data_IF_940935881587
#
_entry.id   IF_940935881587
#
_cell.length_a   1.000
_cell.length_b   1.000
_cell.length_c   1.000
_cell.angle_alpha   90.00
_cell.angle_beta   90.00
_cell.angle_gamma   90.00
#
_symmetry.space_group_name_H-M   'P 1'
#
loop_
_entity.id
_entity.type
_entity.pdbx_description
1 polymer ?
#
# COMPACT_ATOMS: atom_id res chain seq x y z
N UNK A 1 -13.91 -6.76 -33.84
CA UNK A 1 -14.58 -6.42 -32.86
C UNK A 1 -15.35 -5.54 -32.21
N UNK A 2 -16.27 -5.36 -31.60
CA UNK A 2 -17.40 -4.88 -31.48
C UNK A 2 -17.47 -3.80 -30.46
N UNK A 3 -17.84 -2.67 -30.96
CA UNK A 3 -17.70 -1.37 -29.78
C UNK A 3 -19.05 -0.80 -29.95
N UNK A 4 -19.42 -0.45 -27.94
CA UNK A 4 -21.18 0.05 -28.10
C UNK A 4 -20.48 1.11 -27.39
N UNK A 5 -21.73 2.25 -27.28
CA UNK A 5 -21.92 3.11 -26.76
C UNK A 5 -23.07 3.07 -25.16
N UNK A 6 -22.06 3.36 -24.22
CA UNK A 6 -22.82 3.27 -23.07
C UNK A 6 -23.51 4.89 -22.95
N UNK A 7 -22.67 5.71 -22.62
CA UNK A 7 -23.08 7.27 -22.24
C UNK A 7 -21.96 8.29 -23.04
N UNK A 8 -22.21 9.39 -22.49
CA UNK A 8 -21.13 10.47 -22.84
C UNK A 8 -21.27 11.89 -21.13
N UNK A 9 -19.83 11.71 -20.53
CA UNK A 9 -19.77 12.45 -19.60
C UNK A 9 -19.31 13.83 -19.79
N UNK A 10 -20.35 14.89 -19.78
CA UNK A 10 -20.27 16.24 -19.69
C UNK A 10 -19.04 16.82 -19.33
N UNK A 11 -17.93 16.57 -18.68
CA UNK A 11 -16.92 17.19 -17.73
C UNK A 11 -15.36 16.53 -17.93
N UNK A 12 -14.63 17.24 -17.42
CA UNK A 12 -12.85 16.35 -17.09
C UNK A 12 -13.08 15.02 -16.66
N UNK A 13 -12.89 14.02 -17.02
CA UNK A 13 -12.45 13.04 -16.30
C UNK A 13 -11.02 12.79 -15.64
N UNK A 14 -11.35 12.56 -14.63
CA UNK A 14 -9.93 11.91 -13.29
C UNK A 14 -8.77 11.77 -13.95
N UNK A 15 -9.10 10.64 -14.92
CA UNK A 15 -8.25 9.75 -15.52
C UNK A 15 -8.04 10.56 -17.06
N UNK A 16 -8.17 11.75 -16.93
CA UNK A 16 -7.51 12.53 -18.12
C UNK A 16 -5.60 12.86 -17.88
N UNK A 17 -5.32 12.62 -17.03
CA UNK A 17 -3.48 12.60 -17.00
C UNK A 17 -2.55 11.74 -18.26
N UNK A 18 -3.93 10.49 -18.54
CA UNK A 18 -3.03 9.40 -19.20
C UNK A 18 -3.18 10.03 -20.56
N UNK A 19 -4.22 10.89 -20.94
CA UNK A 19 -4.17 10.97 -22.00
C UNK A 19 -3.28 12.58 -22.37
N UNK A 20 -3.04 13.56 -21.60
CA UNK A 20 -1.92 14.32 -21.83
C UNK A 20 -0.79 13.98 -21.78
N UNK A 21 -0.52 12.48 -20.74
CA UNK A 21 1.10 12.24 -20.88
C UNK A 21 1.61 11.66 -22.34
N UNK A 22 0.42 10.74 -22.83
CA UNK A 22 1.07 10.62 -24.36
C UNK A 22 0.49 11.61 -25.69
N UNK A 23 -0.53 12.85 -25.43
CA UNK A 23 -0.68 13.52 -26.57
C UNK A 23 -0.21 15.29 -26.39
N UNK A 24 0.64 15.32 -25.25
CA UNK A 24 1.21 16.48 -24.66
C UNK A 24 0.27 17.57 -24.67
N UNK A 25 -1.13 17.35 -24.47
CA UNK A 25 -2.21 18.62 -24.42
C UNK A 25 -2.87 18.55 -22.63
N UNK A 26 -2.30 19.73 -22.58
CA UNK A 26 -3.21 20.27 -21.14
C UNK A 26 -4.64 20.32 -21.79
N UNK A 27 -5.08 19.54 -21.07
CA UNK A 27 -7.16 19.49 -21.13
C UNK A 27 -7.33 20.61 -20.38
N UNK A 28 -7.03 20.96 -19.28
CA UNK A 28 -7.62 21.51 -18.52
C UNK A 28 -7.24 23.30 -19.36
N UNK A 29 -5.98 23.70 -19.47
CA UNK A 29 -5.60 24.64 -20.16
C UNK A 29 -6.41 24.74 -21.65
N UNK A 30 -6.53 23.76 -22.60
CA UNK A 30 -8.13 23.89 -23.22
C UNK A 30 -9.30 23.79 -23.45
N UNK A 31 -9.41 23.60 -22.43
CA UNK A 31 -10.98 24.02 -21.69
C UNK A 31 -11.14 25.52 -21.14
N UNK A 32 -10.45 26.02 -20.34
CA UNK A 32 -10.10 27.45 -19.93
C UNK A 32 -9.92 28.28 -21.57
N UNK A 33 -9.32 28.24 -22.55
CA UNK A 33 -9.43 28.87 -24.09
C UNK A 33 -10.42 28.75 -24.79
N UNK A 34 -11.23 27.31 -24.71
CA UNK A 34 -12.30 27.39 -25.52
C UNK A 34 -13.47 27.99 -24.93
N UNK A 35 -13.49 28.10 -23.36
CA UNK A 35 -14.69 28.80 -22.80
C UNK A 35 -14.46 30.34 -22.46
N UNK A 36 -13.03 30.89 -23.25
CA UNK A 36 -12.85 31.91 -23.28
C UNK A 36 -13.15 32.75 -24.97
N UNK A 37 -13.45 31.47 -25.34
CA UNK A 37 -14.15 31.63 -27.18
C UNK A 37 -13.08 31.73 -28.35
N UNK A 38 -11.92 31.34 -27.78
CA UNK A 38 -10.84 30.90 -28.48
C UNK A 38 -11.08 29.50 -29.39
N UNK A 39 -10.12 29.50 -30.76
CA UNK A 39 -10.49 28.33 -31.34
C UNK A 39 -9.23 27.34 -30.84
N UNK A 40 -9.27 26.17 -30.87
CA UNK A 40 -8.27 25.18 -31.02
C UNK A 40 -7.03 25.53 -31.89
N UNK A 41 -5.88 25.93 -31.24
CA UNK A 41 -4.72 25.74 -32.03
C UNK A 41 -4.02 24.43 -32.66
N UNK A 42 -4.82 23.46 -32.82
CA UNK A 42 -4.47 22.14 -33.15
C UNK A 42 -5.54 21.64 -34.30
N UNK A 43 -5.14 20.82 -34.97
CA UNK A 43 -6.13 20.05 -35.88
C UNK A 43 -5.85 18.44 -35.38
N UNK A 44 -6.56 17.48 -35.90
CA UNK A 44 -6.66 16.22 -36.15
C UNK A 44 -5.26 15.43 -35.91
N UNK A 45 -4.94 16.34 -37.41
CA UNK A 45 -3.13 15.70 -37.84
C UNK A 45 -1.70 16.11 -36.71
N UNK A 46 -2.50 17.36 -35.97
CA UNK A 46 -1.60 17.61 -34.66
C UNK A 46 -1.61 16.58 -33.82
N UNK A 47 -2.58 16.24 -33.49
CA UNK A 47 -3.13 14.93 -31.77
C UNK A 47 -2.26 13.71 -32.00
N UNK A 48 -1.39 13.32 -32.24
CA UNK A 48 -0.28 11.94 -31.92
C UNK A 48 -0.60 11.89 -30.28
N UNK A 49 0.02 10.21 -30.74
CA UNK A 49 -0.12 9.52 -29.32
C UNK A 49 1.75 9.38 -29.45
N UNK A 50 2.53 9.48 -27.96
CA UNK A 50 3.56 8.89 -28.06
C UNK A 50 3.70 8.43 -26.80
N UNK A 51 4.47 7.15 -27.25
CA UNK A 51 4.51 6.05 -25.62
C UNK A 51 3.07 5.62 -24.79
N UNK A 52 2.92 5.34 -23.92
CA UNK A 52 1.86 4.50 -23.49
C UNK A 52 2.04 5.22 -21.70
N UNK A 53 1.18 5.59 -21.15
CA UNK A 53 0.64 6.55 -20.18
C UNK A 53 -0.31 5.03 -18.84
N UNK A 54 0.10 4.84 -17.59
CA UNK A 54 -0.59 4.14 -16.81
C UNK A 54 -1.15 5.11 -15.77
N UNK A 55 -2.07 5.16 -15.36
CA UNK A 55 -2.84 5.90 -13.64
C UNK A 55 -3.07 4.81 -12.56
N UNK A 56 -2.28 5.14 -11.30
CA UNK A 56 -3.16 4.51 -10.13
C UNK A 56 -3.87 5.64 -9.25
N UNK A 57 -5.10 5.34 -9.06
CA UNK A 57 -5.30 6.41 -7.90
C UNK A 57 -5.58 5.91 -6.59
N UNK A 58 -4.54 6.72 -5.96
CA UNK A 58 -3.75 6.00 -4.60
C UNK A 58 -5.41 6.81 -3.55
N UNK A 59 -6.08 5.52 -2.77
CA UNK A 59 -7.30 5.95 -2.01
C UNK A 59 -6.57 5.65 -0.81
N UNK A 60 -7.04 6.36 0.46
CA UNK A 60 -7.28 6.31 1.49
C UNK A 60 -8.47 4.94 1.87
N UNK A 61 -8.25 3.26 1.53
CA UNK A 61 -9.13 2.90 1.35
C UNK A 61 -8.18 1.07 1.94
N UNK A 62 -8.18 0.51 2.93
CA UNK A 62 -7.13 -0.81 2.81
C UNK A 62 -7.82 -1.93 2.76
N UNK A 63 -7.17 -2.62 1.03
CA UNK A 63 -7.45 -3.69 0.60
C UNK A 63 -7.04 -4.87 1.90
N UNK A 64 -6.04 -4.85 2.28
CA UNK A 64 -6.22 -5.98 3.61
C UNK A 64 -7.79 -6.34 4.82
N UNK A 65 -8.68 -5.13 4.48
CA UNK A 65 -9.49 -5.33 5.38
C UNK A 65 -10.95 -5.05 4.45
N UNK A 66 -10.67 -5.69 3.55
CA UNK A 66 -11.97 -5.50 1.96
C UNK A 66 -11.92 -4.20 1.74
N UNK A 67 -11.06 -3.47 1.22
CA UNK A 67 -11.23 -1.70 0.86
C UNK A 67 -11.82 -0.77 1.61
N UNK A 68 -12.30 -1.11 3.27
CA UNK A 68 -13.00 -0.37 3.68
C UNK A 68 -11.63 0.81 3.81
N UNK A 69 -12.71 2.00 3.90
CA UNK A 69 -12.69 3.45 3.77
C UNK A 69 -11.44 3.64 5.33
N UNK A 70 -10.73 4.36 5.02
CA UNK A 70 -9.31 4.74 6.06
C UNK A 70 -9.60 6.57 6.32
N UNK A 71 -9.80 6.83 7.56
CA UNK A 71 -9.83 8.29 7.62
C UNK A 71 -8.85 8.48 8.72
N UNK A 72 -7.68 9.62 9.14
CA UNK A 72 -7.00 10.37 9.77
C UNK A 72 -5.75 10.95 9.47
N UNK A 73 -5.16 11.37 9.97
CA UNK A 73 -3.97 12.21 9.71
C UNK A 73 -3.31 11.39 9.33
N UNK A 74 -2.63 12.08 7.69
CA UNK A 74 -1.12 11.99 7.20
C UNK A 74 0.08 11.87 8.12
N UNK A 75 0.88 11.11 8.68
CA UNK A 75 1.50 10.87 9.97
C UNK A 75 2.76 11.38 8.59
N UNK A 76 3.16 10.72 7.93
CA UNK A 76 4.16 10.65 6.85
C UNK A 76 3.44 10.81 5.27
N UNK A 77 3.75 11.37 4.43
CA UNK A 77 3.06 12.00 2.90
C UNK A 77 4.61 12.13 2.36
N UNK A 78 4.86 11.53 1.76
CA UNK A 78 6.04 11.54 0.45
C UNK A 78 6.27 10.34 -0.67
N UNK A 79 5.48 11.30 -1.63
CA UNK A 79 5.18 10.75 -3.07
C UNK A 79 7.08 10.47 -3.89
N UNK A 80 6.89 9.68 -4.86
CA UNK A 80 7.92 9.15 -5.54
C UNK A 80 8.61 10.04 -6.16
N UNK A 81 7.77 11.64 -6.32
CA UNK A 81 8.64 12.83 -7.22
C UNK A 81 7.65 13.95 -6.32
N UNK A 82 8.41 14.87 -6.69
CA UNK A 82 7.39 16.54 -6.07
C UNK A 82 6.01 16.19 -6.95
N UNK A 83 4.88 16.60 -5.95
CA UNK A 83 3.62 16.70 -6.56
C UNK A 83 3.59 18.09 -7.67
N UNK A 84 3.28 18.00 -9.01
CA UNK A 84 3.25 19.23 -9.94
C UNK A 84 4.00 19.58 -10.58
N UNK A 85 5.50 18.64 -10.30
CA UNK A 85 6.74 18.76 -10.64
C UNK A 85 6.78 18.16 -12.35
N UNK A 86 7.87 19.33 -12.74
CA UNK A 86 8.04 18.89 -14.50
C UNK A 86 9.45 18.98 -14.75
N UNK A 87 10.23 17.76 -15.10
CA UNK A 87 11.90 18.24 -16.05
C UNK A 87 12.01 18.86 -16.66
N UNK A 88 10.98 19.58 -17.61
CA UNK A 88 11.41 20.81 -18.53
C UNK A 88 11.41 19.97 -19.80
N UNK A 89 11.19 19.17 -19.58
CA UNK A 89 11.40 17.77 -21.56
C UNK A 89 10.17 18.60 -22.09
N UNK A 90 10.39 18.17 -23.48
CA UNK A 90 9.40 18.60 -24.81
C UNK A 90 7.90 18.39 -24.00
N UNK A 91 7.49 16.85 -23.54
CA UNK A 91 6.42 17.21 -23.10
C UNK A 91 5.93 17.14 -21.25
N UNK A 92 6.17 18.13 -20.69
CA UNK A 92 6.19 18.16 -19.68
C UNK A 92 5.20 18.05 -18.57
N UNK A 93 4.11 17.25 -19.26
CA UNK A 93 3.03 16.47 -18.49
C UNK A 93 2.86 14.98 -18.36
N UNK A 94 4.60 14.47 -18.19
CA UNK A 94 5.26 13.57 -17.97
C UNK A 94 5.43 13.49 -16.74
N UNK A 95 6.17 14.63 -16.15
CA UNK A 95 6.39 14.96 -14.97
C UNK A 95 7.68 14.64 -14.45
N UNK A 96 8.41 14.45 -13.74
CA UNK A 96 9.98 14.14 -13.73
C UNK A 96 10.25 12.63 -13.94
N UNK A 97 10.85 12.48 -15.03
CA UNK A 97 11.76 11.04 -14.93
C UNK A 97 10.54 9.74 -15.84
N UNK A 98 9.32 10.80 -16.08
CA UNK A 98 8.15 10.01 -16.28
C UNK A 98 7.17 9.45 -15.58
N UNK A 99 7.50 10.21 -14.09
CA UNK A 99 6.63 10.03 -13.05
C UNK A 99 6.09 11.33 -12.76
N UNK A 100 4.39 11.22 -12.65
CA UNK A 100 3.92 12.29 -12.34
C UNK A 100 2.56 12.36 -11.54
N UNK A 101 2.57 13.14 -10.42
CA UNK A 101 2.05 13.06 -9.02
C UNK A 101 1.05 13.96 -8.92
N UNK A 102 -0.18 14.07 -9.39
CA UNK A 102 -1.35 15.03 -8.84
C UNK A 102 -1.97 14.31 -7.33
N UNK A 103 -1.82 15.81 -6.16
CA UNK A 103 -2.84 15.65 -5.10
C UNK A 103 -3.42 16.58 -4.44
N UNK A 104 -3.92 16.22 -3.93
CA UNK A 104 -4.92 17.30 -3.02
C UNK A 104 -4.83 17.38 -1.41
N UNK A 105 -3.54 17.00 -0.90
CA UNK A 105 -2.85 16.56 0.52
C UNK A 105 -1.86 16.77 0.90
N UNK A 106 -1.32 16.76 1.87
CA UNK A 106 0.38 17.25 1.84
C UNK A 106 0.50 16.44 3.66
N UNK A 107 1.42 16.11 3.75
CA UNK A 107 2.25 15.54 4.76
C UNK A 107 1.35 16.36 6.34
N UNK A 108 0.63 16.03 7.37
CA UNK A 108 0.31 16.20 8.00
C UNK A 108 -1.01 16.65 8.02
N UNK A 109 -1.56 17.11 6.77
CA UNK A 109 -2.96 17.04 6.59
C UNK A 109 -3.67 15.67 7.16
N UNK A 110 -5.19 16.24 7.15
CA UNK A 110 -6.17 14.81 7.33
C UNK A 110 -7.10 14.75 6.34
N UNK A 111 -7.58 13.40 5.94
CA UNK A 111 -8.06 12.82 5.07
C UNK A 111 -9.65 12.60 5.96
N UNK A 112 -10.43 13.36 5.91
CA UNK A 112 -11.67 13.79 6.38
C UNK A 112 -12.65 12.99 5.61
N UNK A 113 -13.69 12.33 6.62
CA UNK A 113 -15.24 11.56 6.35
C UNK A 113 -15.65 12.02 5.19
N UNK A 114 -15.78 13.58 5.08
CA UNK A 114 -16.84 14.53 4.16
C UNK A 114 -16.74 14.36 3.06
N UNK A 115 -15.28 13.85 2.42
CA UNK A 115 -14.69 14.15 0.89
C UNK A 115 -14.73 12.40 0.50
N UNK A 116 -14.14 12.45 -0.99
CA UNK A 116 -13.49 11.07 -1.47
C UNK A 116 -12.33 10.97 -0.89
N UNK A 117 -12.25 9.18 -0.70
CA UNK A 117 -10.93 8.79 -0.52
C UNK A 117 -9.67 9.10 -1.35
N UNK A 118 -9.79 9.75 -2.25
CA UNK A 118 -8.70 9.72 -3.25
C UNK A 118 -7.65 11.18 -2.32
N UNK A 119 -6.15 10.40 -2.40
CA UNK A 119 -5.05 11.01 -1.80
C UNK A 119 -4.48 11.85 -3.07
N UNK A 120 -4.15 10.90 -3.90
CA UNK A 120 -3.82 10.76 -5.31
C UNK A 120 -3.28 10.67 -6.46
N UNK A 121 -3.48 10.75 -7.90
CA UNK A 121 -3.21 10.21 -9.24
C UNK A 121 -1.64 9.79 -8.77
N UNK A 122 -1.29 8.69 -9.37
CA UNK A 122 -0.11 8.32 -9.54
C UNK A 122 0.12 7.85 -10.99
N UNK A 123 0.95 8.94 -12.18
CA UNK A 123 1.05 8.51 -13.22
C UNK A 123 1.83 8.58 -13.68
N UNK A 124 2.55 7.08 -14.75
CA UNK A 124 3.56 7.01 -15.14
C UNK A 124 3.04 7.35 -16.29
N UNK A 125 4.70 7.35 -17.36
CA UNK A 125 5.02 7.47 -18.87
C UNK A 125 5.78 6.00 -19.02
N UNK A 126 6.11 5.37 -19.98
CA UNK A 126 7.47 4.67 -20.88
C UNK A 126 7.00 4.54 -22.08
N UNK A 127 7.76 4.57 -23.48
CA UNK A 127 7.88 3.71 -24.56
C UNK A 127 7.42 2.81 -24.92
N UNK A 128 7.39 1.92 -24.03
CA UNK A 128 6.26 0.71 -24.09
C UNK A 128 5.66 0.67 -22.69
N UNK A 129 4.12 -0.15 -23.05
CA UNK A 129 3.18 -0.43 -21.90
C UNK A 129 4.01 -0.89 -20.66
N UNK A 130 4.66 -1.72 -20.98
CA UNK A 130 5.54 -2.75 -20.11
C UNK A 130 6.92 -1.72 -19.07
N UNK A 131 6.89 -1.15 -19.73
CA UNK A 131 8.18 0.05 -19.24
C UNK A 131 7.44 0.83 -18.13
N UNK A 132 5.80 1.56 -18.73
CA UNK A 132 5.22 2.42 -17.79
C UNK A 132 4.57 2.12 -16.67
N UNK A 133 4.42 0.52 -16.60
CA UNK A 133 4.08 -0.59 -15.33
C UNK A 133 4.92 -0.56 -14.60
N UNK A 134 6.34 -0.87 -15.71
CA UNK A 134 7.32 -1.33 -14.41
C UNK A 134 7.92 0.08 -13.55
N UNK A 135 7.76 1.36 -14.39
CA UNK A 135 7.66 2.32 -13.60
C UNK A 135 6.84 2.69 -12.42
N UNK A 136 5.63 2.24 -12.99
CA UNK A 136 4.59 2.80 -11.67
C UNK A 136 5.07 1.55 -10.58
N UNK A 137 5.34 0.34 -10.65
CA UNK A 137 5.52 -0.45 -9.68
C UNK A 137 6.55 0.05 -9.06
N UNK A 138 8.07 0.93 -9.60
CA UNK A 138 9.09 1.52 -8.46
C UNK A 138 8.38 2.46 -7.67
N UNK A 139 7.22 3.59 -8.89
CA UNK A 139 7.36 4.65 -7.99
C UNK A 139 5.93 4.31 -6.62
N UNK A 140 5.16 3.48 -6.65
CA UNK A 140 4.34 2.94 -5.73
C UNK A 140 4.79 2.54 -4.57
N UNK A 141 6.44 1.55 -5.06
CA UNK A 141 6.90 1.16 -3.78
C UNK A 141 7.86 2.46 -3.32
N UNK A 142 8.28 3.47 -3.71
CA UNK A 142 8.83 4.37 -2.81
C UNK A 142 7.45 5.66 -3.01
N UNK A 143 6.51 5.80 -2.73
CA UNK A 143 5.28 5.85 -1.86
C UNK A 143 5.32 5.94 -0.59
N UNK A 144 5.68 6.49 0.22
CA UNK A 144 5.45 6.13 1.44
C UNK A 144 3.96 6.99 1.96
N UNK A 145 3.56 6.24 2.80
CA UNK A 145 1.95 7.23 3.00
C UNK A 145 1.69 6.26 4.67
N UNK A 146 1.79 6.85 5.54
CA UNK A 146 1.42 6.15 7.05
C UNK A 146 0.34 7.46 7.89
N UNK A 147 -0.56 6.91 8.35
CA UNK A 147 -0.98 7.51 9.45
C UNK A 147 -2.57 6.25 9.14
N UNK A 148 -2.91 6.59 8.12
CA UNK A 148 -3.95 5.54 7.48
C UNK A 148 -3.87 4.44 6.49
N UNK A 149 -4.88 3.71 6.69
CA UNK A 149 -4.79 2.68 5.26
C UNK A 149 -5.08 3.29 4.21
N UNK A 150 -4.27 2.73 2.96
CA UNK A 150 -4.54 2.90 2.14
C UNK A 150 -4.24 1.51 0.84
N UNK A 151 -4.21 2.07 -0.32
CA UNK A 151 -4.20 0.84 -1.31
C UNK A 151 -3.03 0.57 -2.38
N UNK A 152 -1.75 1.11 -1.84
CA UNK A 152 -0.51 1.11 -2.77
C UNK A 152 -0.24 -0.14 -3.10
N UNK A 153 -0.42 -0.85 -2.07
CA UNK A 153 0.14 -2.29 -1.85
C UNK A 153 -0.16 -3.27 -3.02
N UNK A 154 -1.63 -2.96 -3.21
CA UNK A 154 -2.86 -3.46 -3.97
C UNK A 154 -2.52 -3.00 -5.74
N UNK A 155 -2.05 -1.78 -5.59
CA UNK A 155 -1.89 -1.18 -7.04
C UNK A 155 -0.56 -1.86 -7.17
N UNK A 156 0.01 -1.88 -6.69
CA UNK A 156 1.53 -2.48 -7.29
C UNK A 156 1.31 -4.09 -7.54
N UNK A 157 0.31 -4.76 -6.83
CA UNK A 157 -0.09 -6.08 -6.94
C UNK A 157 -0.45 -5.78 -8.16
N UNK A 158 -0.91 -5.48 -8.77
CA UNK A 158 -2.11 -5.50 -10.18
C UNK A 158 -1.34 -4.93 -10.87
N UNK A 159 -0.14 -4.21 -10.85
CA UNK A 159 0.71 -3.60 -11.84
C UNK A 159 1.87 -5.22 -12.27
N UNK A 160 1.69 -5.97 -11.55
CA UNK A 160 2.71 -6.72 -11.74
C UNK A 160 1.86 -8.24 -11.86
N UNK A 161 1.03 -8.44 -12.04
CA UNK A 161 -0.04 -9.45 -12.66
C UNK A 161 -0.52 -9.65 -13.84
N UNK A 162 -0.43 -10.95 -14.26
CA UNK A 162 -0.09 -11.94 -15.50
C UNK A 162 -0.94 -11.01 -16.38
N UNK A 163 -2.35 -11.05 -15.86
CA UNK A 163 -3.51 -10.58 -16.83
C UNK A 163 -3.16 -9.20 -17.07
N UNK A 164 -2.75 -8.48 -16.27
CA UNK A 164 -2.81 -7.19 -16.54
C UNK A 164 -1.40 -6.95 -17.45
N UNK A 165 -0.63 -7.54 -17.73
CA UNK A 165 0.68 -7.19 -18.20
C UNK A 165 0.34 -7.99 -19.62
N UNK A 166 -0.22 -9.40 -19.83
CA UNK A 166 -0.64 -9.30 -21.21
C UNK A 166 -1.77 -8.45 -21.91
N UNK A 167 -2.67 -8.07 -21.16
CA UNK A 167 -3.76 -6.94 -21.18
C UNK A 167 -5.22 -7.50 -21.36
N UNK A 168 -5.08 -9.52 -21.32
CA UNK A 168 -6.15 -10.15 -20.82
C UNK A 168 -7.19 -9.30 -19.75
N UNK A 169 -7.66 -8.62 -20.57
CA UNK A 169 -8.61 -7.87 -18.96
C UNK A 169 -10.16 -7.38 -19.18
N UNK A 170 -10.88 -7.62 -18.30
CA UNK A 170 -12.36 -7.30 -18.31
C UNK A 170 -12.60 -6.46 -17.48
N UNK A 171 -13.89 -6.31 -17.28
CA UNK A 171 -14.52 -5.59 -16.57
C UNK A 171 -15.03 -6.26 -15.39
N UNK A 172 -14.90 -7.11 -15.11
CA UNK A 172 -15.21 -8.49 -14.40
C UNK A 172 -13.38 -8.48 -13.80
N UNK A 173 -12.00 -8.64 -13.54
CA UNK A 173 -10.71 -8.44 -13.21
C UNK A 173 -10.84 -8.80 -12.26
N UNK A 174 -11.62 -7.37 -11.25
CA UNK A 174 -10.79 -7.16 -9.74
C UNK A 174 -11.53 -8.60 -9.46
N UNK A 175 -13.06 -8.57 -9.62
CA UNK A 175 -13.51 -9.95 -8.57
C UNK A 175 -13.56 -11.06 -9.29
N UNK A 176 -12.98 -11.10 -10.57
CA UNK A 176 -12.17 -12.64 -10.95
C UNK A 176 -11.13 -13.61 -9.87
N UNK A 177 -10.23 -12.30 -10.38
CA UNK A 177 -8.95 -12.41 -9.33
C UNK A 177 -8.68 -12.07 -8.12
N UNK A 178 -9.29 -11.60 -7.48
CA UNK A 178 -9.55 -11.19 -5.91
C UNK A 178 -11.01 -11.42 -5.02
N UNK A 179 -11.68 -12.87 -5.14
CA UNK A 179 -13.31 -12.97 -4.71
C UNK A 179 -13.07 -13.11 -3.35
N UNK A 180 -11.75 -13.10 -2.65
CA UNK A 180 -11.76 -12.97 -0.98
C UNK A 180 -10.53 -12.21 -0.78
N UNK A 181 -10.67 -11.19 -1.52
CA UNK A 181 -10.22 -9.80 -1.14
C UNK A 181 -8.71 -10.08 -1.74
N UNK A 182 -7.81 -8.90 -0.83
CA UNK A 182 -6.13 -8.96 -1.17
C UNK A 182 -5.05 -9.30 -0.03
N UNK A 183 -4.44 -10.07 -0.17
CA UNK A 183 -3.82 -10.69 0.71
C UNK A 183 -2.52 -10.31 0.95
N UNK A 184 -1.86 -9.65 -0.28
CA UNK A 184 -0.87 -9.28 -0.45
C UNK A 184 -0.58 -9.93 -1.79
N UNK A 185 0.63 -8.98 -2.53
CA UNK A 185 0.85 -9.89 -3.91
C UNK A 185 2.28 -10.93 -3.58
N UNK A 186 2.10 -12.15 -4.59
CA UNK A 186 2.89 -13.40 -4.19
C UNK A 186 4.59 -13.10 -4.57
N UNK A 187 5.11 -13.26 -3.19
CA UNK A 187 6.35 -13.19 -3.56
C UNK A 187 7.40 -14.38 -3.60
N UNK A 188 8.28 -14.20 -4.66
CA UNK A 188 9.43 -15.33 -5.06
C UNK A 188 9.83 -15.59 -3.99
N UNK A 189 10.74 -16.93 -3.85
CA UNK A 189 11.21 -17.54 -2.76
C UNK A 189 13.09 -16.91 -2.83
N UNK A 190 13.50 -16.57 -3.80
CA UNK A 190 14.81 -15.80 -4.13
C UNK A 190 14.59 -14.15 -3.46
N UNK A 191 13.01 -13.78 -3.80
CA UNK A 191 12.85 -12.09 -3.20
C UNK A 191 13.01 -12.36 -1.56
N UNK A 192 12.50 -13.26 -1.14
CA UNK A 192 12.29 -13.86 0.41
C UNK A 192 14.07 -13.63 1.00
N UNK A 193 14.85 -14.72 0.28
CA UNK A 193 15.74 -14.64 0.32
C UNK A 193 16.43 -13.40 0.62
N UNK A 194 16.50 -12.61 -0.35
CA UNK A 194 17.02 -11.23 -0.52
C UNK A 194 16.80 -10.47 0.70
N UNK A 195 15.41 -10.86 1.09
CA UNK A 195 14.76 -9.62 2.45
C UNK A 195 15.36 -10.14 3.56
N UNK A 196 15.77 -11.76 3.30
CA UNK A 196 16.21 -11.81 4.56
C UNK A 196 17.72 -11.67 5.02
N UNK A 197 18.40 -11.66 3.80
CA UNK A 197 19.89 -10.82 3.56
C UNK A 197 19.63 -9.77 4.39
N UNK A 198 18.72 -8.80 3.51
CA UNK A 198 18.43 -6.99 4.01
C UNK A 198 18.28 -7.25 5.50
N UNK A 199 17.73 -8.00 5.93
CA UNK A 199 17.28 -8.65 7.93
C UNK A 199 18.54 -8.73 8.40
N UNK A 200 19.45 -9.22 7.99
CA UNK A 200 21.07 -9.46 8.78
C UNK A 200 21.79 -8.08 8.68
N UNK A 201 21.50 -7.77 7.53
CA UNK A 201 22.33 -6.64 7.18
C UNK A 201 21.77 -5.33 8.16
N UNK A 202 20.76 -4.76 8.60
CA UNK A 202 19.55 -4.22 9.35
C UNK A 202 20.03 -4.41 10.98
N UNK A 203 20.19 -5.80 10.97
CA UNK A 203 20.41 -5.97 12.34
C UNK A 203 22.03 -5.97 12.74
N UNK A 204 22.47 -6.16 12.01
CA UNK A 204 24.12 -6.22 12.08
C UNK A 204 24.69 -4.47 12.28
N UNK A 205 23.81 -4.08 11.93
CA UNK A 205 24.22 -2.31 11.96
C UNK A 205 23.59 -1.36 13.25
N UNK A 206 22.33 -1.87 13.39
CA UNK A 206 21.40 -1.70 15.23
C UNK A 206 22.02 -2.23 16.36
N UNK A 207 22.90 -3.67 16.10
CA UNK A 207 23.93 -4.26 17.12
C UNK A 207 24.93 -3.82 17.23
N UNK A 208 25.76 -3.06 15.95
CA UNK A 208 27.06 -2.17 16.16
C UNK A 208 26.45 -1.12 16.79
N UNK A 209 25.77 -0.12 16.44
CA UNK A 209 25.22 0.96 17.05
C UNK A 209 25.14 1.08 18.31
N UNK A 210 24.06 0.03 18.92
CA UNK A 210 23.99 -0.59 20.23
C UNK A 210 24.54 -0.47 20.81
N UNK A 211 26.03 -1.44 20.14
CA UNK A 211 27.41 -1.40 20.84
C UNK A 211 28.25 -0.52 21.22
N UNK A 212 28.30 0.83 20.82
CA UNK A 212 28.82 2.15 21.48
C UNK A 212 28.39 3.05 21.88
N UNK A 213 27.67 2.47 22.80
CA UNK A 213 26.82 3.56 24.08
C UNK A 213 28.20 3.71 24.68
N UNK A 214 27.98 4.79 25.02
CA UNK A 214 29.34 5.06 26.28
C UNK A 214 29.44 4.34 27.55
N UNK A 215 30.49 4.42 28.21
CA UNK A 215 30.28 4.08 29.60
C UNK A 215 30.48 2.84 29.55
N UNK A 216 30.57 1.50 28.66
CA UNK A 216 30.75 0.49 28.68
C UNK A 216 31.65 -0.08 29.98
N UNK A 217 31.73 -0.80 30.56
CA UNK A 217 32.77 -1.77 31.16
C UNK A 217 33.78 -2.67 30.70
N UNK A 218 33.47 -2.77 29.75
CA UNK A 218 34.27 -4.08 28.63
C UNK A 218 34.23 -3.15 27.38
N UNK A 219 34.26 -2.14 27.35
CA UNK A 219 34.43 -1.50 26.12
C UNK A 219 33.18 -1.98 24.41
N UNK A 220 33.58 -1.93 23.79
CA UNK A 220 32.11 -2.27 22.81
C UNK A 220 31.98 -3.01 22.33
N UNK A 221 31.12 -4.36 22.09
CA UNK A 221 30.83 -5.51 21.86
C UNK A 221 30.89 -5.67 20.12
N UNK A 222 31.18 -6.62 19.69
CA UNK A 222 31.59 -6.92 18.32
C UNK A 222 30.19 -7.22 18.06
N UNK A 223 29.68 -6.45 16.49
CA UNK A 223 28.70 -7.18 15.94
C UNK A 223 28.33 -7.93 16.06
N UNK A 224 27.42 -8.87 15.96
CA UNK A 224 26.95 -10.41 15.35
C UNK A 224 26.80 -10.68 13.99
N UNK A 225 27.46 -11.60 13.11
CA UNK A 225 27.16 -11.72 11.74
C UNK A 225 26.34 -13.19 11.60
N UNK A 226 26.07 -13.51 12.36
CA UNK A 226 25.12 -14.84 12.49
C UNK A 226 23.86 -14.64 13.12
N UNK A 227 22.78 -14.44 12.13
CA UNK A 227 21.47 -14.22 12.18
C UNK A 227 20.50 -15.27 11.74
N UNK A 228 19.12 -15.48 12.50
CA UNK A 228 17.96 -16.53 12.01
C UNK A 228 17.26 -15.34 11.75
N UNK A 229 16.40 -15.09 10.30
CA UNK A 229 15.73 -13.95 10.01
C UNK A 229 13.95 -14.97 9.46
N UNK A 230 12.98 -14.56 10.37
CA UNK A 230 11.53 -15.33 9.84
C UNK A 230 10.89 -14.75 9.51
N UNK A 231 10.24 -15.36 7.87
CA UNK A 231 9.58 -14.57 7.25
C UNK A 231 8.74 -15.25 7.08
N UNK A 232 7.17 -15.65 7.03
CA UNK A 232 6.19 -16.29 6.79
C UNK A 232 6.44 -17.76 7.08
N UNK A 233 6.78 -17.74 8.54
CA UNK A 233 7.18 -19.18 9.02
C UNK A 233 8.45 -19.90 8.62
N UNK A 234 9.09 -19.40 7.67
CA UNK A 234 10.35 -19.83 7.05
C UNK A 234 11.76 -19.36 7.98
N UNK A 235 12.18 -20.45 8.41
CA UNK A 235 13.66 -19.43 8.84
C UNK A 235 14.82 -19.12 7.61
N UNK A 236 15.53 -18.39 8.03
CA UNK A 236 16.73 -17.86 6.69
C UNK A 236 17.97 -17.73 7.92
N UNK A 237 18.98 -18.69 7.87
CA UNK A 237 20.25 -18.84 8.18
C UNK A 237 21.24 -17.16 7.27
N UNK A 238 21.79 -16.14 7.75
CA UNK A 238 22.11 -14.99 7.54
C UNK A 238 23.74 -15.52 8.14
N UNK A 239 24.56 -15.09 7.52
CA UNK A 239 25.82 -15.09 7.72
C UNK A 239 26.29 -13.85 7.09
N UNK A 240 27.14 -12.94 7.73
CA UNK A 240 27.94 -12.01 7.40
C UNK A 240 29.06 -11.90 7.97
N UNK A 241 30.21 -11.79 6.65
CA UNK A 241 31.32 -11.75 6.41
C UNK A 241 31.68 -10.24 6.37
N UNK A 242 33.06 -10.18 6.00
CA UNK A 242 33.95 -8.79 5.97
C UNK A 242 33.14 -8.28 4.15
N UNK A 243 33.03 -9.13 3.59
CA UNK A 243 32.60 -8.73 1.93
C UNK A 243 31.96 -9.68 1.64
N UNK A 244 31.00 -10.91 2.36
CA UNK A 244 30.08 -11.12 1.85
C UNK A 244 28.77 -11.56 2.95
N UNK A 245 27.86 -11.51 2.09
CA UNK A 245 26.76 -12.16 2.37
C UNK A 245 26.01 -13.52 2.28
N UNK A 246 26.00 -14.39 2.96
CA UNK A 246 24.97 -16.30 2.88
C UNK A 246 23.64 -15.79 3.54
N UNK A 247 22.72 -16.91 2.62
CA UNK A 247 21.93 -17.06 3.19
C UNK A 247 21.77 -18.74 2.69
N UNK A 248 21.44 -19.51 3.90
CA UNK A 248 21.69 -20.74 3.91
C UNK A 248 22.53 -21.86 3.44
N UNK A 249 23.97 -20.70 3.75
CA UNK A 249 25.25 -20.46 3.50
C UNK A 249 25.66 -20.89 1.70
N UNK A 250 24.26 -19.77 0.60
CA UNK A 250 24.79 -19.75 -0.49
C UNK A 250 24.36 -18.20 -0.54
N UNK A 251 25.87 -17.58 -1.30
CA UNK A 251 25.90 -16.19 -1.49
C UNK A 251 24.53 -15.40 -1.94
N UNK A 252 24.65 -14.18 -1.34
CA UNK A 252 23.24 -13.56 -1.81
C UNK A 252 24.35 -12.11 -2.29
N UNK A 253 24.02 -11.89 -3.32
CA UNK A 253 24.65 -10.63 -4.41
C UNK A 253 23.68 -9.51 -3.76
N UNK A 254 24.12 -8.32 -2.69
CA UNK A 254 22.88 -7.41 -2.69
C UNK A 254 24.10 -6.12 -2.36
N UNK A 255 23.61 -4.93 -2.60
CA UNK A 255 23.95 -3.61 -2.34
C UNK A 255 22.94 -2.85 -1.84
N UNK A 256 23.43 -2.20 -0.48
CA UNK A 256 22.47 -1.57 0.48
C UNK A 256 23.09 -0.33 1.25
N UNK A 257 22.65 0.79 1.47
CA UNK A 257 23.70 1.72 1.97
C UNK A 257 22.23 1.88 3.25
N UNK A 258 22.48 1.31 4.67
CA UNK A 258 21.86 1.40 5.37
C UNK A 258 22.66 2.88 6.95
N UNK A 259 21.47 3.71 7.28
CA UNK A 259 21.75 3.80 8.29
C UNK A 259 20.51 3.70 9.69
N UNK A 260 20.94 3.35 10.75
CA UNK A 260 19.68 2.66 11.75
C UNK A 260 19.04 3.92 11.82
N UNK A 261 17.66 3.82 11.81
CA UNK A 261 16.08 4.67 11.93
C UNK A 261 15.73 4.94 10.71
N UNK A 262 16.36 4.78 9.15
CA UNK A 262 16.07 4.67 7.66
C UNK A 262 15.06 4.04 7.73
N UNK A 263 13.57 4.82 7.30
CA UNK A 263 12.49 4.31 6.69
C UNK A 263 12.15 3.85 5.73
N UNK A 264 13.05 4.42 4.67
CA UNK A 264 13.19 3.78 3.30
C UNK A 264 14.69 3.46 2.56
N UNK A 265 14.52 2.72 2.36
CA UNK A 265 16.28 1.87 1.43
C UNK A 265 16.46 2.04 -0.10
N UNK A 266 17.16 2.24 -0.55
CA UNK A 266 17.08 1.51 -1.66
C UNK A 266 18.06 0.41 -1.92
N UNK A 267 17.83 -0.52 -2.77
CA UNK A 267 18.71 -1.66 -3.01
C UNK A 267 19.03 -1.98 -4.20
N UNK A 268 19.72 -3.17 -4.29
CA UNK A 268 20.20 -3.64 -5.27
C UNK A 268 20.62 -5.41 -5.14
N UNK A 269 19.49 -6.38 -5.13
CA UNK A 269 19.40 -7.92 -5.28
C UNK A 269 19.10 -8.39 -6.65
N UNK A 270 20.35 -9.13 -6.65
CA UNK A 270 21.15 -9.62 -8.60
C UNK A 270 20.43 -9.03 -9.15
N UNK A 271 20.98 -7.83 -9.70
CA UNK A 271 20.90 -7.04 -10.37
C UNK A 271 19.31 -6.12 -10.24
N UNK A 272 18.48 -6.42 -9.76
CA UNK A 272 17.15 -5.86 -9.39
C UNK A 272 17.22 -4.51 -8.04
N UNK A 273 16.75 -3.33 -8.84
CA UNK A 273 16.56 -2.11 -8.02
C UNK A 273 15.78 -2.15 -7.05
N UNK A 274 15.33 -2.40 -5.84
CA UNK A 274 14.06 -2.01 -5.30
C UNK A 274 13.95 -1.10 -3.95
N UNK A 275 12.72 -0.73 -3.69
CA UNK A 275 12.70 0.23 -2.80
C UNK A 275 12.05 -0.12 -1.47
N UNK A 276 12.74 -0.53 -0.42
CA UNK A 276 11.79 -1.32 0.66
C UNK A 276 12.22 -0.07 1.91
N UNK A 277 10.45 0.05 2.45
CA UNK A 277 10.03 0.49 3.42
C UNK A 277 9.89 -0.55 4.41
N UNK A 278 10.53 0.56 5.35
CA UNK A 278 11.35 -0.29 7.20
C UNK A 278 10.36 0.15 7.81
N UNK A 279 9.47 -0.73 8.48
CA UNK A 279 9.03 -0.53 9.73
C UNK A 279 9.50 -1.51 11.28
N UNK A 280 9.89 -1.01 12.10
CA UNK A 280 10.30 -1.88 13.17
C UNK A 280 9.45 -2.24 14.16
N UNK A 281 9.80 -3.74 14.62
CA UNK A 281 8.97 -4.42 15.61
C UNK A 281 9.59 -4.95 16.54
N UNK A 282 9.15 -5.03 17.64
CA UNK A 282 9.71 -5.71 18.80
C UNK A 282 11.28 -6.50 18.51
N UNK A 283 10.96 -7.68 17.80
CA UNK A 283 12.30 -8.28 17.07
C UNK A 283 12.38 -8.39 16.02
N UNK A 284 12.36 -7.40 14.84
CA UNK A 284 13.03 -7.28 13.39
C UNK A 284 12.32 -6.48 13.32
N UNK A 285 11.74 -6.37 12.23
CA UNK A 285 11.16 -5.35 10.97
C UNK A 285 9.85 -6.16 10.30
N UNK A 286 8.79 -4.74 9.70
CA UNK A 286 7.78 -5.21 8.72
C UNK A 286 8.42 -4.21 7.36
N UNK A 287 8.75 -5.30 6.38
CA UNK A 287 9.30 -4.34 5.28
C UNK A 287 8.68 -4.62 4.24
N UNK A 288 8.27 -3.38 3.46
CA UNK A 288 6.95 -3.30 2.32
C UNK A 288 8.07 -3.28 0.74
N UNK A 289 7.28 -4.01 0.04
CA UNK A 289 8.03 -3.75 -1.47
C UNK A 289 7.02 -4.74 -2.26
N UNK A 290 7.13 -3.86 -3.34
CA UNK A 290 6.40 -5.28 -4.50
C UNK A 290 5.24 -5.77 -4.38
N UNK A 291 3.90 -4.74 -3.73
CA UNK A 291 2.95 -4.70 -3.19
C UNK A 291 2.58 -6.11 -2.07
N UNK A 292 3.80 -6.56 -0.86
CA UNK A 292 3.60 -7.36 -0.45
C UNK A 292 4.43 -6.87 1.35
N UNK A 293 3.60 -6.79 2.09
CA UNK A 293 4.61 -7.06 3.45
C UNK A 293 4.98 -8.11 4.14
N UNK A 294 6.03 -7.81 4.42
CA UNK A 294 7.08 -8.86 4.82
C UNK A 294 7.55 -8.88 6.37
N UNK A 295 6.59 -9.25 7.06
CA UNK A 295 6.89 -9.43 8.61
C UNK A 295 8.41 -10.44 8.70
N UNK A 296 9.25 -9.65 9.35
CA UNK A 296 10.50 -10.61 9.30
C UNK A 296 10.77 -10.29 11.36
N UNK A 297 10.86 -11.83 11.69
CA UNK A 297 11.59 -11.77 12.57
C UNK A 297 12.83 -12.08 12.89
N UNK A 298 14.07 -11.07 13.33
CA UNK A 298 15.72 -11.02 13.22
C UNK A 298 15.98 -11.58 14.64
N UNK A 299 16.81 -12.77 14.86
CA UNK A 299 17.39 -13.33 16.31
C UNK A 299 18.78 -13.62 16.07
N UNK A 300 19.38 -13.65 17.19
CA UNK A 300 21.13 -14.00 16.54
C UNK A 300 20.56 -15.42 16.53
N UNK A 301 20.99 -16.74 15.72
CA UNK A 301 21.43 -17.36 15.52
C UNK A 301 21.12 -18.30 16.96
N UNK A 302 22.37 -18.30 17.79
CA UNK A 302 22.68 -18.64 18.90
C UNK A 302 21.17 -18.73 19.87
N UNK A 303 20.28 -17.72 19.67
CA UNK A 303 18.97 -18.07 20.78
C UNK A 303 18.08 -17.28 19.97
N UNK A 304 17.94 -18.35 18.71
CA UNK A 304 16.49 -18.29 17.75
C UNK A 304 15.44 -19.12 17.74
N UNK A 305 16.34 -20.79 18.27
CA UNK A 305 15.77 -21.85 18.89
C UNK A 305 15.00 -21.53 20.40
N UNK A 306 15.17 -20.48 20.97
CA UNK A 306 14.56 -20.52 22.28
C UNK A 306 12.94 -19.52 21.59
N UNK A 307 12.82 -19.33 20.53
CA UNK A 307 12.08 -18.67 20.43
C UNK A 307 10.51 -19.34 19.89
N UNK A 308 10.91 -20.58 19.23
CA UNK A 308 10.11 -21.90 19.51
C UNK A 308 9.31 -22.21 20.47
N UNK A 309 9.80 -21.87 22.09
CA UNK A 309 9.31 -22.23 23.38
C UNK A 309 7.88 -21.25 23.20
N UNK A 310 8.33 -20.10 22.82
CA UNK A 310 7.28 -18.95 23.61
C UNK A 310 5.34 -19.09 22.78
N UNK A 311 4.80 -19.14 23.81
CA UNK A 311 3.06 -19.18 23.43
C UNK A 311 3.10 -18.64 22.23
N UNK A 312 2.30 -18.98 21.49
CA UNK A 312 1.71 -18.27 20.88
C UNK A 312 0.33 -18.04 21.27
N UNK A 313 0.71 -16.34 20.93
CA UNK A 313 -0.91 -15.58 21.43
C UNK A 313 -2.35 -15.47 20.45
N UNK A 314 -2.92 -16.65 21.37
CA UNK A 314 -4.46 -17.12 20.44
C UNK A 314 -4.76 -15.33 20.40
N UNK A 315 -5.58 -14.95 19.00
CA UNK A 315 -5.97 -13.57 19.43
C UNK A 315 -7.00 -13.72 20.11
N UNK A 316 -7.56 -12.30 21.01
CA UNK A 316 -9.46 -12.66 21.56
C UNK A 316 -10.28 -12.51 20.97
N UNK A 317 -11.22 -13.43 21.46
CA UNK A 317 -12.29 -14.09 20.54
C UNK A 317 -13.27 -12.91 20.63
N UNK A 318 -13.63 -12.22 19.61
CA UNK A 318 -14.09 -10.95 19.21
C UNK A 318 -15.37 -11.09 18.28
N UNK A 319 -15.72 -12.88 18.28
CA UNK A 319 -17.03 -12.77 17.63
C UNK A 319 -18.30 -12.97 17.87
N UNK A 320 -18.33 -12.58 19.50
CA UNK A 320 -19.52 -11.96 20.57
C UNK A 320 -20.00 -10.47 20.39
N UNK A 321 -18.61 -9.76 19.36
CA UNK A 321 -18.99 -8.09 19.24
C UNK A 321 -19.12 -7.94 17.62
N UNK A 322 -19.79 -7.16 17.60
CA UNK A 322 -20.23 -6.66 16.09
C UNK A 322 -19.44 -5.13 16.73
N UNK A 323 -17.99 -4.99 15.96
CA UNK A 323 -17.02 -4.12 16.08
C UNK A 323 -17.07 -3.17 14.91
N UNK A 324 -16.97 -1.53 15.05
CA UNK A 324 -16.83 -1.01 14.04
C UNK A 324 -16.16 -1.13 12.49
N UNK A 325 -16.04 -1.81 11.57
CA UNK A 325 -14.79 -2.31 10.86
C UNK A 325 -13.92 -0.77 10.30
N UNK A 326 -14.28 0.24 10.08
CA UNK A 326 -14.09 1.82 10.03
C UNK A 326 -14.77 2.77 10.37
N UNK A 327 -13.85 4.14 10.61
CA UNK A 327 -14.44 4.80 11.52
C UNK A 327 -15.91 5.54 10.71
N UNK A 328 -16.18 5.72 10.98
CA UNK A 328 -17.45 6.80 9.97
C UNK A 328 -18.98 7.10 10.97
N UNK A 329 -20.33 7.30 10.80
CA UNK A 329 -21.48 7.97 11.19
C UNK A 329 -22.26 6.52 11.13
N UNK A 330 -22.58 6.07 12.29
CA UNK A 330 -23.89 5.10 12.54
C UNK A 330 -24.96 5.82 12.23
N UNK A 331 -25.19 5.40 10.70
CA UNK A 331 -26.72 5.76 9.79
C UNK A 331 -28.01 5.17 10.26
N UNK A 332 -27.71 3.89 10.65
CA UNK A 332 -28.63 3.17 11.27
C UNK A 332 -28.49 2.36 11.89
N UNK A 333 -29.29 1.40 12.85
CA UNK A 333 -29.21 0.21 13.49
C UNK A 333 -30.64 -0.68 13.02
N UNK A 334 -30.62 -1.85 12.52
CA UNK A 334 -31.31 -2.88 12.06
C UNK A 334 -32.26 -3.87 12.84
N UNK A 335 -31.16 -3.83 14.28
CA UNK A 335 -31.69 -4.60 14.91
C UNK A 335 -32.15 -4.20 16.46
N UNK A 336 -32.68 -4.70 18.01
CA UNK A 336 -32.91 -3.85 18.95
C UNK A 336 -32.39 -5.18 19.93
N UNK A 337 -32.17 -4.24 21.27
CA UNK A 337 -31.31 -5.17 21.90
C UNK A 337 -32.31 -6.45 22.61
N UNK A 338 -31.78 -8.11 22.53
CA UNK A 338 -32.60 -8.81 22.69
C UNK A 338 -32.99 -9.53 21.36
N UNK A 339 -33.15 -9.06 20.11
CA UNK A 339 -33.49 -9.78 19.29
C UNK A 339 -32.66 -10.98 18.80
N UNK A 340 -32.97 -11.52 17.74
CA UNK A 340 -32.48 -12.93 17.55
C UNK A 340 -31.91 -12.84 15.76
N UNK A 341 -30.63 -12.86 15.69
CA UNK A 341 -30.42 -12.69 14.67
C UNK A 341 -29.47 -13.90 13.46
N UNK A 342 -29.59 -13.65 12.44
CA UNK A 342 -29.54 -15.00 11.61
C UNK A 342 -28.24 -14.60 10.60
N UNK A 343 -27.39 -15.25 10.00
CA UNK A 343 -26.11 -15.11 9.44
C UNK A 343 -26.60 -14.41 8.16
N UNK A 344 -25.72 -13.44 7.75
CA UNK A 344 -26.18 -12.35 6.73
C UNK A 344 -26.84 -11.16 7.37
N UNK A 345 -27.78 -11.38 7.99
CA UNK A 345 -28.33 -10.37 8.58
C UNK A 345 -28.49 -8.87 8.60
N UNK A 346 -28.65 -7.90 8.09
CA UNK A 346 -28.55 -6.65 8.51
C UNK A 346 -28.50 -6.38 9.97
N UNK A 347 -27.08 -5.83 10.91
CA UNK A 347 -27.33 -4.94 11.88
C UNK A 347 -27.17 -3.83 12.48
N UNK A 348 -26.34 -3.31 11.62
CA UNK A 348 -26.08 -1.55 11.44
C UNK A 348 -25.75 -1.07 9.71
N UNK A 349 -26.21 0.25 9.60
CA UNK A 349 -25.56 0.92 8.86
C UNK A 349 -24.48 1.57 9.08
N UNK A 350 -22.90 1.91 8.46
CA UNK A 350 -22.31 2.78 8.81
C UNK A 350 -21.59 3.71 7.30
N UNK A 351 -22.04 5.40 7.68
CA UNK A 351 -21.64 5.83 6.43
C UNK A 351 -19.84 6.45 6.48
N UNK A 352 -19.09 6.31 5.63
CA UNK A 352 -18.53 6.94 5.80
C UNK A 352 -18.00 7.44 4.31
N UNK A 353 -17.09 8.79 3.89
CA UNK A 353 -17.20 9.18 2.89
C UNK A 353 -17.90 8.88 1.47
N UNK A 354 -19.03 9.19 2.08
CA UNK A 354 -20.31 9.05 1.10
C UNK A 354 -20.82 7.99 0.59
N UNK A 355 -20.08 6.74 0.90
CA UNK A 355 -20.25 5.19 0.93
C UNK A 355 -21.44 4.70 2.42
N UNK A 356 -22.23 4.50 1.94
CA UNK A 356 -22.75 3.88 3.20
C UNK A 356 -22.50 2.02 3.21
N UNK A 357 -22.18 1.61 4.35
CA UNK A 357 -21.50 0.13 4.61
C UNK A 357 -22.41 -0.69 5.56
N UNK A 358 -23.22 -1.99 5.35
CA UNK A 358 -24.19 -2.49 5.83
C UNK A 358 -23.09 -3.87 6.30
N UNK A 359 -23.39 -3.73 7.70
CA UNK A 359 -22.45 -4.72 8.56
C UNK A 359 -23.60 -5.66 9.52
N UNK A 360 -23.17 -7.01 8.74
CA UNK A 360 -24.11 -8.35 9.00
C UNK A 360 -23.22 -9.04 9.91
N UNK A 361 -24.48 -10.04 10.52
CA UNK A 361 -24.03 -10.88 11.56
C UNK A 361 -23.21 -12.05 10.74
N UNK A 362 -22.40 -12.44 11.35
CA UNK A 362 -21.67 -13.43 10.81
C UNK A 362 -22.18 -14.91 11.00
N UNK A 363 -23.05 -14.88 12.28
CA UNK A 363 -23.37 -16.34 13.15
C UNK A 363 -24.72 -15.86 13.36
N UNK A 364 -25.46 -17.10 13.82
CA UNK A 364 -26.88 -16.89 14.28
C UNK A 364 -26.49 -16.81 15.64
N UNK A 365 -26.79 -15.43 16.38
CA UNK A 365 -27.36 -14.82 18.08
C UNK A 365 -28.14 -14.32 18.11
N UNK A 366 -28.51 -14.02 19.81
CA UNK A 366 -29.21 -12.97 20.52
C UNK A 366 -28.36 -11.72 20.47
N UNK A 367 -28.86 -10.40 19.93
CA UNK A 367 -28.46 -9.16 20.66
C UNK A 367 -28.32 -9.25 21.82
N UNK A 368 -27.59 -8.88 22.56
CA UNK A 368 -27.41 -9.07 23.87
C UNK A 368 -27.20 -7.28 24.58
N UNK A 369 -26.36 -6.69 23.95
CA UNK A 369 -26.33 -5.01 24.35
C UNK A 369 -26.06 -4.63 22.87
N UNK A 370 -26.53 -2.70 22.68
CA UNK A 370 -26.25 -2.34 21.76
C UNK A 370 -25.26 -0.72 22.62
N UNK A 371 -24.36 -0.78 22.44
CA UNK A 371 -23.50 0.12 22.86
C UNK A 371 -23.59 1.63 22.47
N UNK A 372 -23.48 1.73 20.75
CA UNK A 372 -23.90 2.86 19.96
C UNK A 372 -25.08 3.60 19.32
N UNK A 373 -25.85 4.88 19.35
CA UNK A 373 -26.91 5.12 19.14
C UNK A 373 -27.07 5.47 17.33
N UNK A 374 -27.86 5.71 16.89
CA UNK A 374 -27.78 6.34 15.44
C UNK A 374 -27.21 7.65 15.28
N UNK A 375 -26.93 7.98 14.49
CA UNK A 375 -26.00 9.38 14.42
C UNK A 375 -24.91 9.87 15.42
N UNK A 376 -24.26 8.70 16.22
CA UNK A 376 -22.93 8.51 16.45
C UNK A 376 -22.14 8.60 15.45
N UNK A 377 -20.70 9.20 16.02
CA UNK A 377 -19.78 9.06 14.94
C UNK A 377 -18.74 7.89 15.86
N UNK A 378 -18.13 6.68 14.92
CA UNK A 378 -17.80 5.60 15.36
C UNK A 378 -16.06 5.54 15.39
N UNK A 379 -15.26 5.27 15.56
CA UNK A 379 -13.92 5.17 15.88
C UNK A 379 -13.56 3.48 15.10
N UNK A 380 -12.21 3.53 14.70
CA UNK A 380 -12.30 2.07 13.91
C UNK A 380 -11.73 0.98 15.70
N UNK A 381 -12.18 -0.33 15.02
CA UNK A 381 -12.47 -1.35 16.22
C UNK A 381 -13.47 -0.99 17.50
N UNK A 382 -14.31 0.24 17.37
CA UNK A 382 -15.05 0.66 18.17
C UNK A 382 -16.43 -0.57 18.76
N UNK A 383 -16.86 -1.24 19.80
CA UNK A 383 -18.00 -2.15 20.05
C UNK A 383 -19.16 -1.05 19.27
N UNK A 384 -20.26 -1.99 18.77
CA UNK A 384 -21.72 -0.80 18.00
C UNK A 384 -22.40 -2.22 19.20
N UNK A 385 -22.47 -3.05 19.18
CA UNK A 385 -23.16 -3.85 19.54
C UNK A 385 -22.63 -5.28 20.27
N UNK A 386 -22.87 -6.16 21.04
CA UNK A 386 -22.48 -7.26 21.73
C UNK A 386 -23.50 -8.89 21.72
N UNK A 387 -23.11 -9.64 21.13
CA UNK A 387 -24.02 -10.66 20.89
C UNK A 387 -23.35 -12.21 21.63
N UNK A 388 -24.66 -12.76 22.17
CA UNK A 388 -24.72 -13.95 23.14
C UNK A 388 -23.92 -14.96 22.62
#
# INVERSE_FOLDING_TARGET
ESFYFLEMNTRLQVEHPVTEAITGIDLVAQMIRVAAGEKLAMTQEDVGIDGWAIENRVYAEDPYRGFLPSIGRLVHYQPPVEPWADDGEANGRRGVDGVRVDDGVFEGGEVSMFYDPMIAKLVTWGETRDEAADLQVRALDAFRIEGLGHNVDFLSAIMQHPRFRSGELTTGFIAEEYPDGFEGAATSDELKRGLAAVGGIIATADADRAGRIDQQLNGSPYAPGEWTVRIAGTDYAVELEEDAITVDGEPVALEMEYTPGARVVEIEIDDERLTLQLAPTRGGYVVTTRGAKHTMRILQTRVAHLADHMIEKIPPDLSKLLICPMPGLLVKLHVAQGDKVQPGQPLATVEAMKMENILRAEKEATVAKINAGEGDSLAVDEVILELE
#
